data_IF_147162932814
#
_entry.id   IF_147162932814
#
_cell.length_a   1.000
_cell.length_b   1.000
_cell.length_c   1.000
_cell.angle_alpha   90.00
_cell.angle_beta   90.00
_cell.angle_gamma   90.00
#
_symmetry.space_group_name_H-M   'P 1'
#
loop_
_entity.id
_entity.type
_entity.pdbx_description
1 polymer ?
#
# COMPACT_ATOMS: atom_id res chain seq x y z
N UNK A 1 -5.12 -14.64 -1.45
CA UNK A 1 -5.92 -12.55 -1.27
C UNK A 1 -5.76 -12.48 -3.13
N UNK A 2 -7.13 -11.71 -2.81
CA UNK A 2 -7.14 -11.21 -4.93
C UNK A 2 -8.47 -9.83 -4.45
N UNK A 3 -7.95 -9.25 -5.67
CA UNK A 3 -9.24 -8.05 -5.19
C UNK A 3 -10.14 -8.68 -6.00
N UNK A 4 -11.19 -8.45 -5.34
CA UNK A 4 -12.77 -8.74 -6.40
C UNK A 4 -13.41 -7.32 -6.72
N UNK A 5 -13.56 -6.29 -5.55
CA UNK A 5 -14.43 -5.07 -6.10
C UNK A 5 -13.66 -3.75 -4.87
N UNK A 6 -13.37 -2.62 -5.62
CA UNK A 6 -12.70 -1.81 -4.88
C UNK A 6 -13.48 -0.44 -5.57
N UNK A 7 -13.97 0.26 -4.58
CA UNK A 7 -14.85 1.72 -4.76
C UNK A 7 -14.10 2.95 -4.34
N UNK A 8 -13.65 4.11 -4.79
CA UNK A 8 -12.87 5.40 -4.26
C UNK A 8 -14.21 6.11 -4.71
N UNK A 9 -14.54 7.12 -3.55
CA UNK A 9 -14.81 8.15 -3.84
C UNK A 9 -13.87 9.50 -3.46
N UNK A 10 -13.51 10.85 -3.90
CA UNK A 10 -12.72 11.49 -4.07
C UNK A 10 -13.45 12.76 -3.77
N UNK A 11 -13.18 13.55 -2.96
CA UNK A 11 -14.26 15.05 -2.95
C UNK A 11 -13.20 15.46 -2.03
N UNK A 12 -11.92 16.28 -2.92
CA UNK A 12 -11.46 17.40 -2.21
C UNK A 12 -11.12 18.66 -2.67
N UNK A 13 -11.91 20.21 -2.15
CA UNK A 13 -11.70 21.11 -2.84
C UNK A 13 -12.32 20.70 -4.57
N UNK A 14 -12.17 21.66 -5.61
CA UNK A 14 -12.77 21.65 -6.67
C UNK A 14 -12.77 19.83 -7.13
N UNK A 15 -11.98 18.56 -6.41
CA UNK A 15 -11.76 17.65 -7.29
C UNK A 15 -12.47 16.65 -6.57
N UNK A 16 -13.60 16.24 -7.46
CA UNK A 16 -14.33 15.16 -7.32
C UNK A 16 -14.46 13.86 -8.26
N UNK A 17 -13.64 12.59 -8.09
CA UNK A 17 -13.67 11.61 -8.61
C UNK A 17 -14.67 10.02 -8.38
N UNK A 18 -14.95 9.60 -8.91
CA UNK A 18 -15.79 8.15 -8.68
C UNK A 18 -15.19 7.07 -9.16
N UNK A 19 -14.78 5.74 -8.47
CA UNK A 19 -14.15 4.83 -9.02
C UNK A 19 -15.04 3.56 -9.07
N UNK A 20 -15.03 2.58 -9.63
CA UNK A 20 -15.48 1.45 -9.06
C UNK A 20 -14.72 0.35 -10.13
N UNK A 21 -14.44 -0.77 -9.37
CA UNK A 21 -13.40 -1.40 -10.65
C UNK A 21 -14.02 -3.31 -9.67
N UNK A 22 -14.40 -3.89 -10.64
CA UNK A 22 -14.90 -5.38 -10.57
C UNK A 22 -13.08 -6.14 -11.27
N UNK A 23 -13.19 -6.72 -10.36
CA UNK A 23 -11.78 -7.72 -10.95
C UNK A 23 -12.43 -9.03 -11.33
N UNK A 24 -11.87 -9.56 -12.64
CA UNK A 24 -11.96 -11.11 -12.96
C UNK A 24 -10.89 -11.81 -13.40
N UNK A 25 -10.10 -12.09 -12.14
CA UNK A 25 -8.97 -12.67 -11.92
C UNK A 25 -8.30 -13.87 -13.01
N UNK A 26 -9.69 -14.86 -13.25
CA UNK A 26 -9.76 -15.76 -14.04
C UNK A 26 -9.06 -15.20 -15.29
N UNK A 27 -9.78 -14.68 -15.95
CA UNK A 27 -9.72 -14.16 -17.35
C UNK A 27 -9.20 -12.91 -17.80
N UNK A 28 -7.88 -12.62 -16.33
CA UNK A 28 -7.08 -11.47 -16.32
C UNK A 28 -7.56 -10.34 -16.77
N UNK A 29 -9.07 -9.52 -16.02
CA UNK A 29 -9.91 -8.80 -16.61
C UNK A 29 -10.27 -7.74 -15.40
N UNK A 30 -10.31 -6.53 -15.48
CA UNK A 30 -11.06 -5.21 -14.80
C UNK A 30 -11.91 -4.74 -15.47
N UNK A 31 -13.31 -4.79 -15.20
CA UNK A 31 -14.35 -4.19 -15.77
C UNK A 31 -14.38 -2.96 -14.61
N UNK A 32 -14.34 -1.09 -15.09
CA UNK A 32 -14.45 -0.40 -14.79
C UNK A 32 -15.27 0.62 -15.13
N UNK A 33 -15.93 1.03 -13.96
CA UNK A 33 -16.88 2.31 -13.99
C UNK A 33 -16.42 3.65 -13.37
N UNK A 34 -16.26 4.11 -14.41
CA UNK A 34 -15.37 5.62 -13.31
C UNK A 34 -16.26 6.72 -14.03
N UNK A 35 -16.21 8.65 -12.92
CA UNK A 35 -15.97 9.27 -13.58
C UNK A 35 -15.20 10.52 -12.76
N UNK A 36 -14.67 11.22 -13.55
CA UNK A 36 -13.36 12.24 -13.64
C UNK A 36 -13.90 13.21 -12.71
N UNK A 37 -15.21 14.20 -12.97
CA UNK A 37 -16.10 15.22 -12.58
C UNK A 37 -17.26 15.18 -12.21
N UNK A 38 -17.61 15.96 -11.39
CA UNK A 38 -19.33 15.92 -10.95
C UNK A 38 -20.01 16.03 -12.07
N UNK A 39 -19.75 16.93 -13.41
CA UNK A 39 -20.31 17.39 -14.78
C UNK A 39 -19.92 16.37 -15.55
N UNK A 40 -19.03 15.40 -15.30
CA UNK A 40 -18.94 14.58 -16.37
C UNK A 40 -19.65 13.00 -16.82
N UNK A 41 -20.01 12.31 -17.62
CA UNK A 41 -20.51 11.30 -17.40
C UNK A 41 -19.83 10.25 -17.24
N UNK A 42 -20.43 9.14 -15.96
CA UNK A 42 -20.04 7.78 -16.75
C UNK A 42 -19.07 6.95 -17.72
N UNK A 43 -18.10 6.80 -17.37
CA UNK A 43 -17.23 5.73 -18.67
C UNK A 43 -16.84 4.50 -18.50
N UNK A 44 -17.72 3.36 -18.86
CA UNK A 44 -17.26 1.93 -18.64
C UNK A 44 -16.62 1.55 -18.92
N UNK A 45 -15.53 0.58 -18.88
CA UNK A 45 -13.92 0.46 -19.88
C UNK A 45 -14.18 -1.06 -19.02
N UNK A 46 -12.96 -2.12 -19.94
CA UNK A 46 -12.43 -3.48 -19.44
C UNK A 46 -11.47 -3.43 -19.82
N UNK A 47 -10.39 -3.57 -19.15
CA UNK A 47 -8.64 -3.66 -18.98
C UNK A 47 -8.16 -4.84 -19.11
N UNK A 48 -7.61 -5.70 -19.62
CA UNK A 48 -6.71 -6.23 -19.83
C UNK A 48 -5.57 -6.24 -18.63
N UNK A 49 -5.63 -7.28 -17.75
CA UNK A 49 -4.27 -7.17 -16.98
C UNK A 49 -3.36 -8.13 -17.21
N UNK A 50 -2.37 -8.09 -17.24
CA UNK A 50 -1.15 -9.95 -16.79
C UNK A 50 -1.37 -10.40 -15.66
N UNK A 51 -2.07 -11.29 -15.50
CA UNK A 51 -1.78 -12.27 -13.83
C UNK A 51 -2.62 -11.49 -13.01
N UNK A 52 -2.90 -11.90 -11.85
CA UNK A 52 -2.93 -11.20 -10.62
C UNK A 52 -2.86 -9.86 -10.31
N UNK A 53 -3.80 -8.92 -10.61
CA UNK A 53 -3.69 -7.48 -10.07
C UNK A 53 -4.23 -7.18 -8.77
N UNK A 54 -3.79 -6.11 -7.58
CA UNK A 54 -4.41 -6.02 -7.02
C UNK A 54 -5.03 -4.50 -6.48
N UNK A 55 -6.17 -4.13 -6.30
CA UNK A 55 -6.34 -2.76 -6.03
C UNK A 55 -5.50 -2.47 -4.55
N UNK A 56 -5.44 -1.04 -4.70
CA UNK A 56 -4.33 -0.18 -3.59
C UNK A 56 -4.70 -0.81 -2.32
N UNK A 57 -5.73 -0.83 -1.85
CA UNK A 57 -6.23 -1.17 -0.28
C UNK A 57 -5.83 -3.07 -0.14
N UNK A 58 -6.39 -3.83 -1.26
CA UNK A 58 -5.87 -5.31 -1.08
C UNK A 58 -4.52 -5.41 -1.39
N UNK A 59 -3.16 -4.58 -2.03
CA UNK A 59 -1.94 -4.31 -1.86
C UNK A 59 -1.62 -4.46 -0.51
N UNK A 60 -2.11 -3.75 0.22
CA UNK A 60 -1.34 -2.99 1.62
C UNK A 60 -1.79 -4.79 2.32
N UNK A 61 -2.47 -5.10 2.08
CA UNK A 61 -2.64 -6.53 2.97
C UNK A 61 -1.89 -7.55 2.39
N UNK A 62 -1.61 -7.81 0.82
CA UNK A 62 -0.79 -8.42 0.58
C UNK A 62 0.23 -8.45 0.92
N UNK A 63 1.18 -6.92 0.89
CA UNK A 63 2.27 -6.53 1.88
C UNK A 63 2.54 -7.17 2.47
N UNK A 64 2.02 -7.47 3.48
CA UNK A 64 1.93 -8.54 5.46
C UNK A 64 2.29 -9.85 4.67
N UNK A 65 2.20 -10.51 3.78
CA UNK A 65 2.24 -11.61 3.23
C UNK A 65 3.68 -12.05 3.06
N UNK A 66 4.22 -11.13 2.65
CA UNK A 66 5.71 -10.79 1.63
C UNK A 66 6.68 -11.50 2.95
N UNK A 67 7.50 -12.75 2.65
CA UNK A 67 8.65 -13.20 3.62
C UNK A 67 9.76 -12.64 3.15
N UNK A 68 9.90 -11.63 4.00
CA UNK A 68 11.85 -10.68 4.06
C UNK A 68 12.27 -11.70 4.82
N UNK A 69 12.46 -13.01 5.14
CA UNK A 69 12.81 -14.05 6.14
C UNK A 69 14.61 -14.48 4.81
N UNK A 70 15.48 -13.95 5.20
CA UNK A 70 16.76 -13.85 4.61
C UNK A 70 16.92 -12.92 3.24
N UNK A 71 16.37 -11.66 3.10
CA UNK A 71 15.70 -10.64 2.32
C UNK A 71 17.76 -10.29 2.20
N UNK A 72 18.50 -9.93 1.42
CA UNK A 72 19.14 -8.80 1.31
C UNK A 72 18.61 -7.76 1.41
N UNK A 73 19.93 -6.67 1.57
CA UNK A 73 19.50 -5.06 1.52
C UNK A 73 19.54 -4.60 0.33
N UNK A 74 18.33 -3.80 -0.27
CA UNK A 74 17.83 -3.41 -1.37
C UNK A 74 17.47 -4.11 -2.01
N UNK A 75 16.76 -5.76 -1.67
CA UNK A 75 15.93 -6.66 -2.53
C UNK A 75 14.64 -6.07 -2.82
N UNK A 76 14.15 -6.49 -4.24
CA UNK A 76 12.69 -5.59 -4.66
C UNK A 76 12.18 -7.27 -4.61
N UNK A 77 10.68 -6.86 -4.47
CA UNK A 77 9.77 -7.78 -4.26
C UNK A 77 8.69 -7.59 -5.18
N UNK A 78 9.08 -7.82 -6.18
CA UNK A 78 7.64 -7.15 -7.64
C UNK A 78 5.86 -7.23 -6.70
N UNK A 79 5.41 -6.55 -7.41
CA UNK A 79 3.99 -6.25 -7.26
C UNK A 79 3.62 -5.35 -8.13
N UNK A 80 1.69 -6.02 -8.16
CA UNK A 80 1.50 -5.10 -9.94
C UNK A 80 0.19 -4.83 -9.22
N UNK A 81 -0.42 -3.60 -9.15
CA UNK A 81 -1.06 -2.82 -8.36
C UNK A 81 -1.90 -2.22 -9.86
N UNK A 82 -3.48 -2.20 -9.93
CA UNK A 82 -4.80 -1.63 -10.96
C UNK A 82 -4.82 -0.31 -9.92
N UNK A 83 -4.45 0.96 -10.37
CA UNK A 83 -5.03 2.04 -10.36
C UNK A 83 -5.36 3.02 -11.41
N UNK A 84 -6.02 3.78 -11.37
CA UNK A 84 -6.32 4.95 -12.52
C UNK A 84 -6.72 4.40 -14.18
N UNK A 85 -7.49 3.06 -13.53
CA UNK A 85 -7.44 2.16 -15.49
C UNK A 85 -6.10 1.73 -15.72
N UNK A 86 -5.60 1.43 -15.18
CA UNK A 86 -4.18 0.74 -15.50
C UNK A 86 -3.78 -0.07 -14.82
N UNK A 87 -2.93 -1.44 -14.92
CA UNK A 87 -2.21 -2.36 -14.27
C UNK A 87 -0.67 -1.44 -14.36
N UNK A 88 0.15 -1.55 -13.12
CA UNK A 88 1.58 -1.38 -13.08
C UNK A 88 2.47 -2.12 -12.58
N UNK A 89 3.13 -2.23 -13.23
CA UNK A 89 4.17 -3.62 -12.25
C UNK A 89 5.28 -2.55 -11.01
N UNK A 90 5.28 -2.94 -10.37
CA UNK A 90 5.91 -1.87 -9.65
C UNK A 90 6.15 -3.17 -8.42
N UNK A 91 7.02 -2.48 -7.62
CA UNK A 91 7.85 -3.27 -6.40
C UNK A 91 8.03 -2.72 -5.03
N UNK A 92 8.06 -3.64 -4.02
CA UNK A 92 9.04 -3.37 -2.60
C UNK A 92 9.94 -3.45 -2.56
N UNK A 93 10.90 -1.99 -1.92
CA UNK A 93 12.36 -2.74 -1.88
C UNK A 93 12.69 -2.59 -0.11
N UNK A 94 13.59 -3.91 0.35
CA UNK A 94 13.86 -4.14 1.46
C UNK A 94 14.93 -3.23 1.85
N UNK A 95 14.56 -2.65 3.01
CA UNK A 95 15.37 -1.59 3.37
C UNK A 95 16.34 -2.07 5.20
N UNK A 96 15.73 -3.23 5.36
CA UNK A 96 16.68 -4.04 6.35
C UNK A 96 15.36 -3.98 7.64
N UNK A 97 16.42 -4.24 8.64
CA UNK A 97 15.34 -4.71 10.34
C UNK A 97 16.50 -3.88 11.03
N UNK A 98 15.95 -3.08 11.84
CA UNK A 98 16.34 -1.91 12.89
C UNK A 98 15.21 -1.86 13.87
N UNK A 99 15.91 -1.40 15.17
CA UNK A 99 15.02 -1.00 16.30
C UNK A 99 13.97 0.07 16.03
N UNK A 100 12.96 0.31 16.25
CA UNK A 100 12.10 1.94 16.30
C UNK A 100 11.92 1.97 18.03
N UNK A 101 11.80 2.65 18.34
CA UNK A 101 11.08 3.60 19.73
C UNK A 101 9.84 4.33 19.19
N UNK A 102 8.77 3.25 19.80
CA UNK A 102 7.76 3.86 19.12
C UNK A 102 6.94 4.83 20.22
N UNK A 103 6.66 5.87 20.74
CA UNK A 103 6.22 6.70 21.44
C UNK A 103 4.62 6.26 22.22
N UNK A 104 4.53 5.41 23.29
CA UNK A 104 4.23 5.20 24.43
C UNK A 104 3.51 3.43 24.34
N UNK A 105 4.30 2.95 23.36
CA UNK A 105 4.16 1.51 22.86
C UNK A 105 5.71 0.92 23.16
N UNK A 106 6.76 1.29 23.32
CA UNK A 106 8.16 0.86 23.56
C UNK A 106 8.56 0.37 22.19
N UNK A 107 10.00 -0.21 23.04
CA UNK A 107 11.11 -0.57 21.86
C UNK A 107 10.34 -1.79 20.65
N UNK A 108 10.78 -1.27 19.15
CA UNK A 108 10.06 -2.96 18.09
C UNK A 108 11.21 -2.75 17.48
N UNK A 109 11.83 -4.42 17.16
CA UNK A 109 12.32 -5.14 16.01
C UNK A 109 11.65 -4.80 14.64
N UNK A 110 11.70 -4.03 14.06
CA UNK A 110 10.97 -3.92 12.85
C UNK A 110 11.68 -4.34 11.55
N UNK A 111 10.94 -4.38 9.99
CA UNK A 111 11.20 -4.50 8.95
C UNK A 111 11.00 -3.07 8.29
N UNK A 112 12.53 -2.71 7.46
CA UNK A 112 11.37 -1.30 6.74
C UNK A 112 11.57 -1.61 5.63
N UNK A 113 11.15 -1.33 4.68
CA UNK A 113 11.10 -1.22 3.48
C UNK A 113 10.39 0.06 2.69
N UNK A 114 10.24 0.11 1.09
CA UNK A 114 10.16 1.29 0.64
C UNK A 114 9.25 0.89 -0.91
N UNK A 115 7.91 1.10 -1.16
CA UNK A 115 7.44 1.09 -1.63
C UNK A 115 8.09 1.64 -2.97
N UNK A 116 8.01 1.40 -4.24
CA UNK A 116 8.10 2.06 -5.66
C UNK A 116 6.62 2.65 -5.77
N UNK A 117 6.61 4.19 -6.00
CA UNK A 117 5.24 4.73 -5.96
C UNK A 117 4.93 5.34 -7.64
N UNK A 118 4.11 4.92 -7.90
CA UNK A 118 3.72 5.43 -9.00
C UNK A 118 2.74 6.98 -8.91
N UNK A 119 3.40 7.61 -10.06
CA UNK A 119 3.43 9.10 -9.96
C UNK A 119 1.69 9.38 -9.86
N UNK A 120 1.49 10.10 -9.22
CA UNK A 120 0.23 10.67 -8.73
C UNK A 120 -0.24 12.50 -8.61
N UNK A 121 -1.77 12.92 -7.98
CA UNK A 121 -1.43 14.36 -7.67
C UNK A 121 -0.65 14.83 -6.59
N UNK A 122 -0.61 13.85 -5.62
CA UNK A 122 -0.31 14.21 -3.90
C UNK A 122 1.40 13.97 -3.90
N UNK A 123 1.80 12.71 -4.22
CA UNK A 123 3.19 11.72 -4.07
C UNK A 123 4.06 11.89 -5.20
N UNK A 124 4.96 11.90 -5.15
CA UNK A 124 6.03 11.80 -6.64
C UNK A 124 6.19 10.65 -6.58
N UNK A 125 6.61 10.30 -7.80
CA UNK A 125 6.87 8.76 -8.28
C UNK A 125 8.51 8.53 -7.42
N UNK A 126 8.45 7.43 -7.48
CA UNK A 126 9.92 6.79 -6.29
C UNK A 126 10.10 6.11 -5.07
N UNK A 127 10.99 6.25 -4.58
CA UNK A 127 11.15 5.42 -3.32
C UNK A 127 11.30 5.87 -2.51
N UNK A 128 10.86 7.40 -1.91
CA UNK A 128 11.09 8.22 -1.09
C UNK A 128 9.94 7.83 0.15
N UNK A 129 8.81 6.95 0.38
CA UNK A 129 8.00 6.54 1.20
C UNK A 129 8.93 4.86 2.27
N UNK A 130 9.23 5.24 3.19
CA UNK A 130 9.80 4.53 4.06
C UNK A 130 8.46 3.94 5.12
N UNK A 131 7.94 2.74 4.99
CA UNK A 131 6.99 1.79 5.86
C UNK A 131 8.36 0.94 7.01
N UNK A 132 7.86 0.91 7.87
CA UNK A 132 8.35 0.73 9.15
C UNK A 132 7.04 -1.06 10.01
N UNK A 133 7.83 -2.34 9.84
CA UNK A 133 6.68 -3.16 10.44
C UNK A 133 7.15 -3.52 11.53
N UNK A 134 6.32 -4.25 12.60
CA UNK A 134 7.30 -4.94 13.41
C UNK A 134 7.45 -6.29 12.25
N UNK A 135 8.78 -6.65 13.60
CA UNK A 135 9.29 -8.01 12.13
C UNK A 135 9.19 -9.20 12.96
N UNK A 136 7.77 -9.66 13.21
CA UNK A 136 6.55 -10.58 13.48
C UNK A 136 5.68 -11.24 12.86
N UNK A 137 4.79 -11.95 12.65
CA UNK A 137 3.51 -12.80 12.03
C UNK A 137 2.66 -11.10 12.11
N UNK A 138 2.59 -10.09 12.71
CA UNK A 138 2.04 -9.28 12.42
C UNK A 138 1.65 -8.52 11.06
N UNK A 139 3.20 -8.22 11.20
CA UNK A 139 3.56 -7.26 10.28
C UNK A 139 2.89 -5.70 10.33
N UNK A 140 2.52 -5.30 11.86
CA UNK A 140 2.08 -3.88 11.91
C UNK A 140 2.58 -2.82 11.66
N UNK A 141 2.14 -2.21 10.92
CA UNK A 141 2.74 -0.51 10.80
C UNK A 141 2.77 0.03 11.37
N UNK A 142 4.05 0.78 12.39
CA UNK A 142 4.05 1.57 13.08
C UNK A 142 4.47 2.98 12.74
N UNK A 143 5.43 3.03 11.79
CA UNK A 143 5.85 4.82 11.26
C UNK A 143 5.73 4.12 9.77
N UNK A 144 5.04 5.60 9.22
CA UNK A 144 5.24 5.82 7.22
C UNK A 144 5.45 7.25 7.57
N UNK A 145 6.58 7.31 6.82
CA UNK A 145 6.81 8.61 6.37
C UNK A 145 7.38 9.02 4.86
N UNK A 146 6.87 9.53 4.33
CA UNK A 146 6.75 10.31 3.21
C UNK A 146 6.83 11.90 2.25
N UNK A 147 8.33 12.08 2.04
CA UNK A 147 7.77 13.46 1.45
C UNK A 147 6.34 13.59 0.46
N UNK A 148 6.28 14.72 0.22
CA UNK A 148 5.05 15.22 -0.23
C UNK A 148 5.47 16.58 -1.26
N UNK A 149 4.71 17.02 -2.49
CA UNK A 149 5.37 18.21 -3.11
C UNK A 149 5.53 19.50 -1.90
N UNK A 150 5.24 19.72 -1.27
CA UNK A 150 5.36 20.66 -0.06
C UNK A 150 5.18 19.76 1.13
N UNK A 151 6.23 19.71 2.07
CA UNK A 151 6.61 19.18 3.46
C UNK A 151 6.81 17.63 3.07
N UNK A 152 5.93 16.78 4.39
CA UNK A 152 6.28 15.17 4.53
C UNK A 152 5.00 14.96 4.92
N UNK A 153 4.47 14.08 4.81
CA UNK A 153 3.28 12.85 5.54
C UNK A 153 4.44 11.88 6.67
N UNK A 154 3.99 12.10 7.46
CA UNK A 154 4.29 10.69 9.49
C UNK A 154 2.68 10.38 9.56
N UNK A 155 3.11 9.20 9.49
CA UNK A 155 1.52 8.32 10.29
C UNK A 155 2.39 7.51 11.11
N UNK A 156 2.00 7.67 12.26
CA UNK A 156 1.96 6.57 13.50
C UNK A 156 1.47 5.98 13.99
N UNK A 157 1.81 4.47 14.83
CA UNK A 157 0.54 3.75 15.63
C UNK A 157 -0.16 4.75 16.27
N UNK A 158 -1.53 4.93 16.92
CA UNK A 158 -2.25 5.36 17.71
C UNK A 158 -2.86 4.46 18.61
N UNK A 159 -2.68 3.01 18.39
CA UNK A 159 -3.61 2.10 19.17
C UNK A 159 -3.33 0.54 18.50
N UNK A 160 -3.07 -0.29 19.41
CA UNK A 160 -2.82 -1.65 19.08
C UNK A 160 -3.49 -3.04 19.58
N UNK A 161 -5.13 -3.37 18.78
CA UNK A 161 -5.73 -4.46 19.42
C UNK A 161 -5.84 -5.73 18.33
N UNK A 162 -6.97 -6.38 18.97
CA UNK A 162 -7.47 -7.46 18.36
C UNK A 162 -6.33 -7.88 17.66
N UNK A 163 -5.10 -8.64 17.71
CA UNK A 163 -4.14 -9.36 17.83
C UNK A 163 -4.51 -10.46 17.26
N UNK A 164 -3.93 -10.92 15.74
CA UNK A 164 -3.57 -12.46 15.84
C UNK A 164 -2.52 -13.44 15.99
N UNK A 165 -1.08 -12.69 16.41
CA UNK A 165 -0.44 -13.53 16.84
C UNK A 165 0.02 -12.50 18.15
N UNK A 166 0.64 -13.05 19.19
CA UNK A 166 1.47 -12.58 19.92
C UNK A 166 2.79 -11.35 19.50
N UNK A 167 2.94 -10.02 19.87
CA UNK A 167 3.90 -9.06 19.23
C UNK A 167 5.09 -9.55 19.94
N UNK A 168 5.58 -10.74 19.21
CA UNK A 168 7.02 -11.56 19.39
C UNK A 168 8.37 -10.42 18.80
N UNK A 169 8.28 -9.38 18.33
CA UNK A 169 9.19 -8.26 17.59
C UNK A 169 9.13 -6.66 18.73
N UNK A 170 8.51 -6.75 19.89
CA UNK A 170 8.58 -5.59 20.28
C UNK A 170 9.68 -6.38 21.83
N UNK A 171 10.62 -5.53 22.38
CA UNK A 171 11.87 -5.66 22.95
C UNK A 171 11.88 -4.67 24.16
N UNK A 172 10.90 -3.85 24.44
CA UNK A 172 10.59 -3.12 25.77
C UNK A 172 9.54 -2.27 25.63
N UNK A 173 8.99 -2.52 26.72
CA UNK A 173 7.67 -0.44 26.63
C UNK A 173 8.67 0.35 27.02
#
# INVERSE_FOLDING_TARGET
MASLRFNRKVNEGGTHIREEYTFNQNNNKVFTYRQMDEDEEFVEDTVSTKGCSYDVLTMIYYARNIDFTGAVMDQKFPIRIFIDNEAHDTYIRFKGIKELEVKNFGTFRCIIFSPYLIEGSIFNAGEDMTVWVTDDKNKIPLLIETPILVGSIRARIENITNLRFPLASKLSD
#
